data_IF_097411396467
#
_entry.id   IF_097411396467
#
_cell.length_a   1.000
_cell.length_b   1.000
_cell.length_c   1.000
_cell.angle_alpha   90.00
_cell.angle_beta   90.00
_cell.angle_gamma   90.00
#
_symmetry.space_group_name_H-M   'P 1'
#
loop_
_entity.id
_entity.type
_entity.pdbx_description
1 polymer ?
#
# COMPACT_ATOMS: atom_id res chain seq x y z
N UNK A 1 -19.77 11.63 15.68
CA UNK A 1 -18.25 11.79 16.15
C UNK A 1 -17.96 9.76 15.74
N UNK A 2 -18.63 9.00 16.31
CA UNK A 2 -18.00 7.52 16.32
C UNK A 2 -17.81 6.97 14.81
N UNK A 3 -19.44 7.30 14.25
CA UNK A 3 -19.89 6.90 13.15
C UNK A 3 -18.56 7.56 11.86
N UNK A 4 -18.71 8.64 12.23
CA UNK A 4 -17.33 8.81 10.68
C UNK A 4 -15.77 7.93 11.43
N UNK A 5 -15.69 7.78 12.26
CA UNK A 5 -14.85 6.94 12.75
C UNK A 5 -14.24 5.99 12.35
N UNK A 6 -15.51 4.79 12.32
CA UNK A 6 -15.88 3.80 11.80
C UNK A 6 -15.59 3.44 10.43
N UNK A 7 -16.40 4.69 10.07
CA UNK A 7 -16.37 4.68 8.28
C UNK A 7 -15.07 5.15 7.61
N UNK A 8 -13.77 5.85 8.52
CA UNK A 8 -12.99 6.22 7.64
C UNK A 8 -11.80 4.76 8.08
N UNK A 9 -11.85 4.53 9.13
CA UNK A 9 -11.21 2.62 9.31
C UNK A 9 -12.46 1.72 8.12
N UNK A 10 -12.97 1.64 8.15
CA UNK A 10 -13.73 0.55 7.30
C UNK A 10 -13.33 1.18 5.57
N UNK A 11 -13.26 2.45 5.49
CA UNK A 11 -12.53 2.68 3.71
C UNK A 11 -11.17 2.25 3.64
N UNK A 12 -10.19 2.56 4.46
CA UNK A 12 -8.75 1.75 4.31
C UNK A 12 -8.58 0.44 4.20
N UNK A 13 -9.40 -0.31 5.41
CA UNK A 13 -9.33 -2.03 5.35
C UNK A 13 -9.85 -2.55 3.86
N UNK A 14 -10.84 -1.43 3.28
CA UNK A 14 -11.36 -2.05 2.49
C UNK A 14 -10.20 -2.00 1.16
N UNK A 15 -9.97 -0.62 1.25
CA UNK A 15 -8.30 -0.64 -0.06
C UNK A 15 -7.89 -1.06 0.11
N UNK A 16 -7.10 -1.87 1.20
CA UNK A 16 -6.19 -2.52 1.66
C UNK A 16 -6.13 -3.97 1.24
N UNK A 17 -7.82 -4.29 1.66
CA UNK A 17 -8.68 -5.61 1.08
C UNK A 17 -8.75 -5.87 -0.46
N UNK A 18 -9.11 -4.63 -1.11
CA UNK A 18 -9.41 -5.21 -2.23
C UNK A 18 -7.88 -4.92 -3.10
N UNK A 19 -7.14 -4.07 -3.02
CA UNK A 19 -5.82 -4.03 -3.38
C UNK A 19 -4.98 -5.09 -3.26
N UNK A 20 -4.87 -5.99 -2.80
CA UNK A 20 -4.42 -6.85 -1.96
C UNK A 20 -5.08 -8.24 -3.18
N UNK A 21 -6.37 -8.32 -2.95
CA UNK A 21 -7.09 -9.28 -4.11
C UNK A 21 -6.88 -8.75 -5.09
N UNK A 22 -6.69 -7.70 -5.56
CA UNK A 22 -6.08 -7.33 -6.75
C UNK A 22 -4.85 -8.24 -7.22
N UNK A 23 -3.66 -7.59 -6.35
CA UNK A 23 -2.45 -8.09 -6.74
C UNK A 23 -2.33 -9.69 -6.66
N UNK A 24 -3.57 -10.73 -5.39
CA UNK A 24 -3.21 -11.66 -6.04
C UNK A 24 -3.75 -11.94 -7.21
N UNK A 25 -4.54 -11.62 -7.68
CA UNK A 25 -5.65 -12.32 -8.69
C UNK A 25 -4.57 -11.84 -10.24
N UNK A 26 -3.95 -10.35 -10.24
CA UNK A 26 -2.90 -10.16 -11.15
C UNK A 26 -1.35 -10.98 -11.41
N UNK A 27 -1.14 -11.48 -10.71
CA UNK A 27 -0.46 -12.39 -10.15
C UNK A 27 -0.39 -13.42 -10.45
N UNK A 28 -1.39 -14.14 -10.78
CA UNK A 28 -1.80 -15.64 -10.78
C UNK A 28 -2.57 -15.33 -12.35
N UNK A 29 -2.90 -14.02 -12.99
CA UNK A 29 -3.24 -13.82 -14.27
C UNK A 29 -2.14 -14.16 -15.40
N UNK A 30 -1.21 -14.09 -14.93
CA UNK A 30 0.37 -14.03 -15.84
C UNK A 30 0.67 -15.08 -16.29
N UNK A 31 0.56 -16.49 -15.58
CA UNK A 31 1.03 -17.65 -15.41
C UNK A 31 -0.41 -18.18 -16.52
N UNK A 32 -1.71 -17.92 -15.73
CA UNK A 32 -2.88 -18.28 -16.62
C UNK A 32 -3.05 -17.84 -17.95
N UNK A 33 -2.44 -16.71 -18.51
CA UNK A 33 -2.79 -16.20 -19.72
C UNK A 33 -1.41 -16.76 -20.96
N UNK A 34 -0.06 -17.47 -19.90
CA UNK A 34 0.87 -18.27 -20.92
C UNK A 34 0.23 -19.81 -20.90
N UNK A 35 -0.21 -20.07 -19.71
CA UNK A 35 -0.91 -21.35 -19.91
C UNK A 35 -2.16 -21.47 -20.87
N UNK A 36 -3.15 -20.81 -21.32
CA UNK A 36 -3.85 -20.78 -22.23
C UNK A 36 -3.42 -20.53 -23.79
N UNK A 37 -2.65 -19.59 -23.62
CA UNK A 37 -2.04 -19.48 -24.99
C UNK A 37 -0.12 -19.68 -24.92
N UNK A 38 0.07 -20.15 -25.42
CA UNK A 38 2.43 -20.11 -25.23
C UNK A 38 2.48 -19.66 -26.22
N UNK A 39 1.70 -19.44 -27.19
CA UNK A 39 2.17 -18.46 -28.30
C UNK A 39 2.04 -16.90 -28.15
N UNK A 40 1.28 -16.70 -27.17
CA UNK A 40 1.13 -15.11 -26.56
C UNK A 40 2.42 -14.03 -26.24
N UNK A 41 2.83 -14.14 -27.34
CA UNK A 41 3.79 -12.98 -26.93
C UNK A 41 3.23 -11.71 -26.30
N UNK A 42 2.99 -11.64 -25.00
CA UNK A 42 2.99 -10.28 -23.79
C UNK A 42 3.51 -9.36 -24.59
N UNK A 43 2.69 -8.56 -25.14
CA UNK A 43 3.48 -7.14 -25.62
C UNK A 43 4.00 -6.56 -25.22
N UNK A 44 5.36 -5.81 -25.28
CA UNK A 44 6.17 -4.96 -24.28
C UNK A 44 5.44 -4.10 -23.32
N UNK A 45 4.67 -3.46 -24.21
CA UNK A 45 3.76 -3.01 -23.52
C UNK A 45 2.22 -3.41 -22.42
N UNK A 46 2.06 -4.69 -22.64
CA UNK A 46 1.30 -5.08 -21.68
C UNK A 46 1.75 -5.62 -19.97
N UNK A 47 2.87 -5.90 -20.13
CA UNK A 47 4.01 -6.23 -19.16
C UNK A 47 4.60 -5.10 -18.63
N UNK A 48 4.81 -4.20 -19.20
CA UNK A 48 4.80 -2.72 -18.46
C UNK A 48 3.76 -1.87 -18.00
N UNK A 49 2.36 -2.13 -18.64
CA UNK A 49 1.31 -2.04 -17.67
C UNK A 49 1.08 -3.05 -16.57
N UNK A 50 1.49 -4.26 -16.72
CA UNK A 50 1.03 -4.81 -15.16
C UNK A 50 2.14 -4.25 -14.35
N UNK A 51 3.17 -4.40 -14.71
CA UNK A 51 4.25 -3.94 -13.49
C UNK A 51 3.72 -2.79 -12.72
N UNK A 52 3.65 -1.73 -13.48
CA UNK A 52 2.72 -0.26 -13.33
C UNK A 52 1.58 -0.70 -12.34
N UNK A 53 0.91 -1.33 -12.63
CA UNK A 53 -0.75 -1.65 -12.32
C UNK A 53 -0.22 -2.22 -10.73
N UNK A 54 0.58 -3.60 -10.38
CA UNK A 54 0.79 -4.39 -9.27
C UNK A 54 1.45 -3.37 -8.55
N UNK A 55 2.51 -2.19 -9.23
CA UNK A 55 3.09 -1.13 -8.16
C UNK A 55 2.21 -0.50 -7.49
N UNK A 56 1.42 0.19 -8.10
CA UNK A 56 0.45 1.39 -8.05
C UNK A 56 -0.61 0.37 -6.56
N UNK A 57 -1.14 -0.60 -6.83
CA UNK A 57 -1.96 -1.60 -5.60
C UNK A 57 -1.39 -2.20 -4.73
N UNK A 58 0.38 -2.23 -4.83
CA UNK A 58 1.06 -2.09 -3.61
C UNK A 58 1.68 -1.31 -2.64
N UNK A 59 1.65 -0.03 -3.10
CA UNK A 59 1.20 1.29 -2.80
C UNK A 59 0.42 1.51 -2.55
N UNK A 60 -0.93 1.23 -3.11
CA UNK A 60 -2.14 1.42 -2.38
C UNK A 60 -2.31 0.60 -0.73
N UNK A 61 -2.19 -0.82 -1.04
CA UNK A 61 -1.94 -1.05 0.73
C UNK A 61 -1.54 -0.41 1.56
N UNK A 62 0.21 -0.13 0.83
CA UNK A 62 1.58 0.42 1.96
C UNK A 62 0.72 1.95 2.44
N UNK A 63 0.43 2.52 1.71
CA UNK A 63 -0.37 3.91 2.08
C UNK A 63 -1.40 3.08 3.18
N UNK A 64 -2.67 2.28 2.97
CA UNK A 64 -3.33 2.10 3.61
C UNK A 64 -3.34 1.94 4.92
N UNK A 65 -1.42 1.11 5.49
CA UNK A 65 -1.18 0.54 6.50
C UNK A 65 -1.45 2.11 7.63
N UNK A 66 -0.69 3.26 7.22
CA UNK A 66 -0.57 3.89 8.42
C UNK A 66 -1.59 4.42 8.95
N UNK A 67 -3.37 4.74 8.37
CA UNK A 67 -4.30 5.03 9.05
C UNK A 67 -4.88 3.89 9.91
N UNK A 68 -4.52 2.89 9.32
CA UNK A 68 -5.36 1.57 9.84
C UNK A 68 -3.85 1.33 11.53
N UNK A 69 -2.85 1.55 11.57
CA UNK A 69 -1.97 1.35 12.68
C UNK A 69 -2.07 2.18 13.48
N UNK A 70 -2.45 3.39 13.00
CA UNK A 70 -2.34 4.43 14.04
C UNK A 70 -3.92 4.27 15.01
N UNK A 71 -5.23 3.85 14.28
CA UNK A 71 -5.93 3.49 14.72
C UNK A 71 -6.06 2.65 15.70
N UNK A 72 -5.17 1.29 15.18
CA UNK A 72 -5.15 0.20 16.26
C UNK A 72 -4.09 0.01 17.36
N UNK A 73 -3.09 1.26 17.56
CA UNK A 73 -2.64 1.34 18.25
C UNK A 73 -3.07 2.64 19.85
N UNK A 74 -4.20 3.53 19.26
CA UNK A 74 -4.89 4.30 20.05
C UNK A 74 -6.11 3.37 20.37
N UNK A 75 -6.58 2.48 19.71
CA UNK A 75 -7.72 1.61 20.02
C UNK A 75 -7.00 0.35 21.12
N UNK A 76 -6.13 0.32 20.82
CA UNK A 76 -4.84 -0.68 22.06
C UNK A 76 -5.07 0.39 23.33
N UNK A 77 -4.57 1.77 23.27
CA UNK A 77 -4.50 1.98 24.54
C UNK A 77 -5.54 2.61 25.20
N UNK A 78 -6.70 2.92 23.95
CA UNK A 78 -8.14 3.03 25.32
C UNK A 78 -8.67 1.87 25.95
N UNK A 79 -8.35 0.62 25.60
CA UNK A 79 -8.58 -0.37 25.70
C UNK A 79 -7.85 -1.07 27.42
N UNK A 80 -6.42 -0.55 26.92
CA UNK A 80 -5.80 -0.65 28.88
C UNK A 80 -6.15 0.35 29.98
N UNK A 81 -6.60 1.39 28.88
CA UNK A 81 -6.93 2.83 29.75
C UNK A 81 -5.79 3.86 30.22
N UNK A 82 -4.60 3.64 29.08
CA UNK A 82 -3.46 4.45 29.31
C UNK A 82 -3.64 5.74 27.96
N UNK A 83 -4.80 6.06 28.03
CA UNK A 83 -4.63 7.33 26.76
C UNK A 83 -4.29 8.74 27.64
N UNK A 84 -4.17 8.39 28.81
CA UNK A 84 -3.73 9.57 29.39
C UNK A 84 -2.01 9.88 29.17
N UNK A 85 -1.39 8.94 28.99
CA UNK A 85 -0.09 9.07 28.54
C UNK A 85 0.85 10.01 27.83
N UNK A 86 1.62 10.86 28.51
CA UNK A 86 1.81 11.91 27.40
C UNK A 86 1.91 11.73 25.92
N UNK A 87 2.91 10.78 25.32
CA UNK A 87 3.36 10.09 24.21
C UNK A 87 1.71 9.70 23.07
N UNK A 88 0.40 9.20 23.63
CA UNK A 88 -0.52 8.58 23.11
C UNK A 88 -1.26 10.09 23.12
N UNK A 89 -1.43 10.98 24.14
CA UNK A 89 -2.12 12.75 23.49
C UNK A 89 -1.54 12.92 22.60
N UNK A 90 -0.17 12.90 22.38
CA UNK A 90 0.57 13.88 21.36
C UNK A 90 0.21 13.05 20.11
N UNK A 91 0.32 11.57 20.10
CA UNK A 91 -0.02 11.03 18.51
C UNK A 91 -1.73 11.13 18.67
N UNK A 92 -2.83 11.11 19.58
CA UNK A 92 -3.94 11.77 19.26
C UNK A 92 -4.61 12.49 18.44
N UNK A 93 -3.78 13.93 19.13
CA UNK A 93 -3.97 15.37 18.75
C UNK A 93 -2.92 15.28 16.85
N UNK A 94 -1.86 14.72 16.94
CA UNK A 94 -0.74 15.25 15.71
C UNK A 94 -1.27 13.96 14.50
N UNK A 95 -2.57 13.11 15.00
CA UNK A 95 -2.89 12.09 13.98
C UNK A 95 -2.46 12.12 12.53
N UNK A 96 -3.20 13.39 12.04
CA UNK A 96 -3.31 13.43 10.74
C UNK A 96 -2.36 14.08 10.31
N UNK A 97 -1.72 14.98 10.77
CA UNK A 97 -0.31 15.17 11.00
C UNK A 97 0.55 13.99 10.20
N UNK A 98 0.74 13.03 10.86
CA UNK A 98 1.90 12.05 11.06
C UNK A 98 1.63 11.35 10.17
N UNK A 99 -0.20 10.86 9.75
CA UNK A 99 0.08 10.00 8.53
C UNK A 99 0.36 11.08 7.32
N UNK A 100 0.01 12.06 7.00
CA UNK A 100 0.23 12.80 6.11
C UNK A 100 1.54 12.52 5.74
N UNK A 101 2.72 13.18 6.85
CA UNK A 101 4.57 13.13 6.57
C UNK A 101 4.72 11.91 6.44
N UNK A 102 3.95 10.87 6.98
CA UNK A 102 4.52 9.37 6.39
C UNK A 102 4.09 8.68 4.93
N UNK A 103 2.46 9.12 4.96
CA UNK A 103 2.21 9.29 3.05
C UNK A 103 3.29 10.21 2.53
N UNK A 104 4.18 11.42 2.93
CA UNK A 104 4.85 12.10 1.87
C UNK A 104 6.46 11.49 1.73
N UNK A 105 6.53 10.79 3.18
CA UNK A 105 7.60 10.01 2.73
C UNK A 105 7.76 9.11 2.17
N UNK A 106 6.52 8.11 1.84
CA UNK A 106 6.55 6.99 1.06
C UNK A 106 6.31 7.67 -0.28
N UNK A 107 5.91 8.19 -0.72
CA UNK A 107 5.51 9.04 -2.00
C UNK A 107 7.23 9.31 -2.56
N UNK A 108 7.63 10.54 -1.48
CA UNK A 108 8.77 10.82 -2.05
C UNK A 108 10.14 9.47 -2.08
N UNK A 109 9.97 8.40 -1.18
CA UNK A 109 10.61 7.05 -1.74
C UNK A 109 10.35 6.73 -2.31
N UNK A 110 8.95 6.22 -3.21
CA UNK A 110 8.81 5.26 -4.66
C UNK A 110 8.88 6.57 -5.55
N UNK A 111 9.19 7.60 -5.42
CA UNK A 111 9.64 8.74 -6.87
C UNK A 111 10.71 8.30 -7.12
N UNK A 112 11.56 7.84 -5.97
CA UNK A 112 12.71 8.42 -6.48
C UNK A 112 13.55 6.72 -6.61
N UNK A 113 12.52 5.99 -5.48
CA UNK A 113 13.08 4.61 -5.59
C UNK A 113 13.22 3.50 -6.89
N UNK A 114 11.61 4.08 -7.43
CA UNK A 114 11.08 3.46 -8.67
C UNK A 114 12.17 3.50 -10.00
N UNK A 115 12.37 4.76 -10.28
CA UNK A 115 13.30 5.10 -11.04
C UNK A 115 14.80 4.10 -11.18
N UNK A 116 15.52 4.12 -9.81
CA UNK A 116 16.08 3.39 -9.54
C UNK A 116 16.81 1.82 -9.82
N UNK A 117 15.24 1.43 -8.86
CA UNK A 117 14.94 -0.44 -8.96
C UNK A 117 14.82 -0.45 -10.90
N UNK A 118 13.86 0.42 -11.50
CA UNK A 118 14.01 0.05 -12.92
C UNK A 118 15.49 -0.23 -13.72
N UNK A 119 16.23 0.79 -13.38
CA UNK A 119 17.57 0.82 -13.61
C UNK A 119 18.36 -0.31 -13.32
N UNK A 120 18.41 -0.88 -12.23
CA UNK A 120 18.83 -1.54 -11.47
C UNK A 120 18.34 -2.69 -12.20
N UNK A 121 16.89 -3.34 -11.84
CA UNK A 121 16.52 -4.44 -12.98
C UNK A 121 17.04 -4.77 -14.25
N UNK A 122 16.88 -3.76 -14.82
CA UNK A 122 17.73 -3.46 -16.08
C UNK A 122 19.24 -4.17 -16.46
N UNK A 123 20.29 -3.11 -15.33
CA UNK A 123 21.69 -4.11 -15.09
C UNK A 123 21.75 -5.18 -14.97
N UNK A 124 20.47 -6.09 -14.54
CA UNK A 124 20.68 -7.37 -14.32
C UNK A 124 20.38 -8.27 -15.30
N UNK A 125 19.48 -7.94 -16.24
CA UNK A 125 18.95 -8.77 -17.56
C UNK A 125 20.62 -8.38 -18.48
N UNK A 126 21.35 -7.87 -18.28
CA UNK A 126 22.74 -7.45 -19.37
C UNK A 126 24.05 -8.52 -19.05
N UNK A 127 23.91 -9.13 -18.17
CA UNK A 127 24.98 -10.10 -17.43
C UNK A 127 24.37 -11.56 -17.93
#
# INVERSE_FOLDING_TARGET
>A
MVEEIIIKVWFWVVVAGVSFGLISFLSLLEPLILKLKPDFTASRKLKSLLFILMFVLVFLVVMSFWPLAMHLILSFHQWFGTTEAPFISFLSRSRATIIFVMWGLQTLGALIGLPFFIKFLRSQKEI
#
